data_IF_983575631577
#
_entry.id   IF_983575631577
#
_cell.length_a   1.000
_cell.length_b   1.000
_cell.length_c   1.000
_cell.angle_alpha   90.00
_cell.angle_beta   90.00
_cell.angle_gamma   90.00
#
_symmetry.space_group_name_H-M   'P 1'
#
loop_
_entity.id
_entity.type
_entity.pdbx_description
1 polymer ?
#
# COMPACT_ATOMS: atom_id res chain seq x y z
N UNK A 1 8.97 -29.50 44.04
CA UNK A 1 8.16 -29.60 43.29
C UNK A 1 6.46 -29.31 42.67
N UNK A 2 6.09 -28.61 43.66
CA UNK A 2 4.79 -28.19 43.79
C UNK A 2 4.79 -27.38 42.41
N UNK A 3 5.64 -26.11 42.49
CA UNK A 3 5.65 -24.92 41.49
C UNK A 3 5.98 -25.30 40.01
N UNK A 4 6.88 -26.45 39.90
CA UNK A 4 6.85 -26.91 38.59
C UNK A 4 5.75 -27.38 37.66
N UNK A 5 4.78 -28.29 38.65
CA UNK A 5 3.71 -29.42 38.17
C UNK A 5 2.70 -27.97 37.72
N UNK A 6 2.61 -26.99 38.69
CA UNK A 6 1.47 -25.45 38.20
C UNK A 6 2.41 -25.23 36.59
N UNK A 7 3.50 -25.07 36.75
CA UNK A 7 4.32 -24.65 35.25
C UNK A 7 3.83 -25.12 34.09
N UNK A 8 4.09 -26.33 33.80
CA UNK A 8 3.69 -27.75 33.32
C UNK A 8 2.28 -27.74 32.60
N UNK A 9 1.21 -27.78 34.11
CA UNK A 9 0.11 -27.04 33.85
C UNK A 9 -0.35 -26.13 33.02
N UNK A 10 0.29 -25.17 33.14
CA UNK A 10 0.39 -23.85 32.67
C UNK A 10 0.56 -23.81 31.12
N UNK A 11 1.78 -24.48 30.78
CA UNK A 11 2.20 -24.16 29.53
C UNK A 11 0.88 -25.34 28.64
N UNK A 12 0.91 -26.22 28.81
CA UNK A 12 -0.08 -27.58 28.56
C UNK A 12 -1.49 -26.65 28.27
N UNK A 13 -1.82 -25.92 28.79
CA UNK A 13 -3.45 -24.96 29.07
C UNK A 13 -2.99 -23.96 27.66
N UNK A 14 -2.13 -23.38 27.87
CA UNK A 14 -1.72 -22.53 26.78
C UNK A 14 -1.42 -23.30 25.19
N UNK A 15 -0.76 -24.63 25.12
CA UNK A 15 -0.79 -25.17 23.96
C UNK A 15 -2.16 -26.12 23.48
N UNK A 16 -2.92 -26.47 24.69
CA UNK A 16 -4.52 -26.59 23.98
C UNK A 16 -4.81 -25.55 23.76
N UNK A 17 -5.94 -25.90 22.36
CA UNK A 17 -7.05 -25.23 21.38
C UNK A 17 -8.08 -24.97 22.67
N UNK A 18 -8.40 -23.98 22.48
CA UNK A 18 -9.58 -23.88 23.41
C UNK A 18 -10.96 -24.09 22.01
N UNK A 19 -11.04 -24.61 21.66
CA UNK A 19 -12.56 -24.97 20.94
C UNK A 19 -14.04 -24.50 21.42
N UNK A 20 -14.78 -24.02 21.29
CA UNK A 20 -16.24 -24.10 21.61
C UNK A 20 -17.02 -25.52 21.88
N UNK A 21 -17.83 -25.77 22.75
CA UNK A 21 -18.53 -26.91 22.47
C UNK A 21 -19.16 -26.95 21.16
N UNK A 22 -20.17 -25.64 21.29
CA UNK A 22 -20.91 -25.57 19.99
C UNK A 22 -20.14 -25.51 18.24
N UNK A 23 -19.00 -25.36 18.70
CA UNK A 23 -17.95 -25.68 17.18
C UNK A 23 -17.79 -27.12 17.22
N UNK A 24 -17.80 -27.79 18.39
CA UNK A 24 -17.36 -29.13 17.86
C UNK A 24 -18.83 -29.66 17.58
N UNK A 25 -19.66 -29.53 18.10
CA UNK A 25 -21.00 -29.75 17.51
C UNK A 25 -21.43 -29.61 16.09
N UNK A 26 -21.16 -28.55 16.09
CA UNK A 26 -21.12 -28.18 14.01
C UNK A 26 -20.00 -28.77 13.13
N UNK A 27 -19.12 -29.34 14.06
CA UNK A 27 -18.57 -29.95 12.86
C UNK A 27 -18.41 -31.66 13.89
N UNK A 28 -19.86 -32.17 13.62
CA UNK A 28 -20.50 -33.24 13.53
C UNK A 28 -19.51 -34.16 14.98
N UNK A 29 -18.97 -33.90 16.00
CA UNK A 29 -18.47 -34.17 17.20
C UNK A 29 -19.13 -34.34 18.38
N UNK A 30 -19.75 -36.04 18.52
CA UNK A 30 -20.70 -36.01 19.28
C UNK A 30 -20.35 -36.18 21.03
N UNK A 31 -19.20 -36.82 21.18
CA UNK A 31 -18.62 -37.39 21.92
C UNK A 31 -16.84 -36.88 21.84
N UNK A 32 -16.86 -36.19 23.09
CA UNK A 32 -15.34 -35.28 23.55
C UNK A 32 -14.61 -36.20 24.50
N UNK A 33 -13.68 -37.41 24.22
CA UNK A 33 -12.75 -37.79 25.45
C UNK A 33 -11.97 -36.57 26.34
N UNK A 34 -12.60 -36.14 27.45
CA UNK A 34 -11.84 -35.44 28.11
C UNK A 34 -10.69 -35.91 28.95
N UNK A 35 -9.71 -35.51 28.30
CA UNK A 35 -8.51 -35.95 29.34
C UNK A 35 -8.14 -35.06 30.07
N UNK A 36 -8.31 -35.16 31.70
CA UNK A 36 -7.84 -34.20 32.40
C UNK A 36 -6.43 -34.04 32.31
N UNK A 37 -5.91 -32.02 32.35
CA UNK A 37 -4.59 -31.76 32.41
C UNK A 37 -3.41 -32.37 32.97
N UNK A 38 -3.75 -32.62 34.38
CA UNK A 38 -3.40 -33.29 35.44
C UNK A 38 -2.46 -34.61 34.93
N UNK A 39 -3.84 -35.44 34.04
CA UNK A 39 -3.12 -36.88 33.50
C UNK A 39 -2.16 -36.68 32.24
N UNK A 40 -2.53 -35.50 31.15
CA UNK A 40 -1.60 -35.24 30.21
C UNK A 40 -0.32 -34.68 31.01
N UNK A 41 -0.43 -34.43 31.73
CA UNK A 41 1.27 -33.82 32.92
C UNK A 41 1.72 -34.93 33.23
N UNK A 42 1.26 -36.16 33.68
CA UNK A 42 1.67 -37.71 34.54
C UNK A 42 2.33 -38.02 32.55
N UNK A 43 1.54 -38.06 31.51
CA UNK A 43 1.42 -38.91 30.62
C UNK A 43 3.12 -38.18 29.91
N UNK A 44 3.27 -36.97 29.73
CA UNK A 44 4.39 -36.44 29.40
C UNK A 44 5.47 -36.33 30.43
N UNK A 45 5.36 -36.66 31.61
CA UNK A 45 6.44 -36.67 32.68
C UNK A 45 6.94 -37.85 32.44
N UNK A 46 5.90 -39.27 32.19
CA UNK A 46 6.37 -40.55 31.85
C UNK A 46 6.56 -41.00 30.46
N UNK A 47 6.12 -40.31 29.81
CA UNK A 47 7.03 -40.77 28.26
C UNK A 47 8.21 -40.02 28.03
N UNK A 48 8.69 -38.39 28.24
CA UNK A 48 10.42 -37.96 28.68
C UNK A 48 10.90 -39.10 29.81
N UNK A 49 10.47 -39.75 30.29
CA UNK A 49 11.12 -41.03 31.54
C UNK A 49 11.47 -41.96 30.40
N UNK A 50 10.43 -42.02 30.04
CA UNK A 50 10.62 -43.70 29.55
C UNK A 50 11.57 -43.62 28.15
N UNK A 51 11.51 -42.37 27.28
CA UNK A 51 12.49 -41.66 26.73
C UNK A 51 13.92 -41.69 26.62
N UNK A 52 14.29 -40.88 27.98
CA UNK A 52 15.47 -40.97 28.75
C UNK A 52 16.18 -42.56 29.31
N UNK A 53 15.27 -42.98 29.47
CA UNK A 53 15.28 -44.81 29.82
C UNK A 53 15.97 -45.32 28.83
N UNK A 54 15.16 -45.11 27.41
CA UNK A 54 15.72 -45.35 26.50
C UNK A 54 17.34 -45.32 25.77
N UNK A 55 17.41 -43.94 26.18
CA UNK A 55 18.87 -43.16 25.48
C UNK A 55 19.49 -43.09 26.42
N UNK A 56 19.64 -43.02 27.82
CA UNK A 56 20.74 -43.08 28.42
C UNK A 56 20.78 -44.12 30.02
N UNK A 57 21.30 -45.06 29.70
CA UNK A 57 21.58 -46.15 30.23
C UNK A 57 22.71 -45.60 30.81
N UNK A 58 23.00 -45.09 31.51
CA UNK A 58 24.56 -44.29 32.45
C UNK A 58 24.89 -43.47 32.61
N UNK A 59 23.32 -42.47 33.21
CA UNK A 59 23.31 -41.25 33.66
C UNK A 59 22.54 -41.32 35.15
N UNK A 60 22.45 -40.60 35.96
CA UNK A 60 21.70 -40.38 36.67
C UNK A 60 20.42 -39.96 36.48
N UNK A 61 19.13 -40.57 36.85
CA UNK A 61 17.67 -40.79 36.57
C UNK A 61 17.35 -39.19 36.66
N UNK A 62 17.49 -38.41 37.79
CA UNK A 62 16.97 -37.44 38.57
C UNK A 62 17.63 -36.24 37.75
N UNK A 63 18.96 -36.34 37.88
CA UNK A 63 20.03 -34.99 37.26
C UNK A 63 19.57 -34.67 35.35
N UNK A 64 19.65 -36.05 34.50
CA UNK A 64 18.46 -35.85 33.02
C UNK A 64 17.63 -35.36 33.29
N UNK A 65 16.63 -35.95 33.91
CA UNK A 65 15.22 -35.20 33.86
C UNK A 65 14.71 -33.73 34.67
N UNK A 66 16.00 -33.01 35.66
CA UNK A 66 15.96 -31.84 35.77
C UNK A 66 16.03 -30.93 34.71
N UNK A 67 17.59 -31.78 34.17
CA UNK A 67 18.10 -30.83 32.72
C UNK A 67 17.44 -30.63 31.49
N UNK A 68 16.96 -31.75 31.42
CA UNK A 68 15.57 -32.06 30.10
C UNK A 68 14.40 -30.70 30.56
N UNK A 69 14.01 -30.82 31.81
CA UNK A 69 12.96 -30.11 31.94
C UNK A 69 13.23 -28.43 32.16
N UNK A 70 14.80 -28.24 32.53
CA UNK A 70 15.44 -26.88 32.25
C UNK A 70 15.41 -26.57 31.26
N UNK A 71 15.91 -27.56 30.38
CA UNK A 71 15.57 -26.88 28.81
C UNK A 71 14.36 -27.01 27.85
N UNK A 72 13.41 -27.47 28.83
CA UNK A 72 11.79 -27.34 28.25
C UNK A 72 11.23 -26.28 28.41
N UNK A 73 11.71 -25.64 29.28
CA UNK A 73 11.32 -24.63 29.91
C UNK A 73 12.17 -22.99 29.50
N UNK A 74 13.08 -23.19 29.16
CA UNK A 74 14.12 -22.59 28.34
C UNK A 74 13.40 -22.17 26.95
N UNK A 75 13.34 -23.26 26.22
CA UNK A 75 12.85 -23.29 25.22
C UNK A 75 11.27 -23.04 25.01
N UNK A 76 10.20 -22.97 25.38
CA UNK A 76 8.72 -22.32 25.98
C UNK A 76 9.09 -21.00 25.72
N UNK A 77 10.25 -20.09 26.82
CA UNK A 77 10.47 -19.23 27.17
C UNK A 77 11.25 -18.49 25.48
N UNK A 78 12.15 -19.03 25.04
CA UNK A 78 12.57 -18.57 24.13
C UNK A 78 11.28 -18.53 22.75
N UNK A 79 10.46 -19.42 22.60
CA UNK A 79 8.92 -19.46 22.09
C UNK A 79 7.99 -18.38 22.76
N UNK A 80 8.07 -18.31 23.73
CA UNK A 80 7.08 -16.97 24.23
C UNK A 80 7.52 -15.91 23.45
N UNK A 81 8.77 -15.36 23.86
CA UNK A 81 9.77 -14.31 23.23
C UNK A 81 9.94 -13.85 22.07
N UNK A 82 9.79 -15.23 20.76
CA UNK A 82 9.46 -15.11 19.54
C UNK A 82 8.19 -15.02 19.30
N UNK A 83 7.23 -14.92 19.84
CA UNK A 83 5.88 -15.67 19.50
C UNK A 83 5.58 -13.59 19.61
N UNK A 84 5.59 -13.12 20.76
CA UNK A 84 5.81 -11.41 21.06
C UNK A 84 6.73 -10.69 20.08
N UNK A 85 7.95 -11.48 19.40
CA UNK A 85 8.83 -10.67 18.47
C UNK A 85 7.60 -10.57 17.08
N UNK A 86 7.52 -11.99 17.22
CA UNK A 86 6.11 -12.16 15.63
C UNK A 86 4.78 -10.84 16.00
N UNK A 87 4.35 -11.01 16.65
CA UNK A 87 3.01 -10.35 17.09
C UNK A 87 3.36 -8.69 16.68
N UNK A 88 4.76 -8.49 17.36
CA UNK A 88 5.17 -7.02 17.31
C UNK A 88 5.19 -6.28 15.68
N UNK A 89 6.58 -7.44 15.42
CA UNK A 89 6.67 -7.28 13.49
C UNK A 89 5.04 -7.08 12.64
N UNK A 90 4.27 -8.08 12.97
CA UNK A 90 2.96 -8.27 12.33
C UNK A 90 2.32 -6.67 12.33
N UNK A 91 2.18 -6.40 13.45
CA UNK A 91 1.63 -5.28 13.92
C UNK A 91 2.35 -3.69 13.35
N UNK A 92 3.66 -3.87 13.19
CA UNK A 92 4.49 -3.10 12.78
C UNK A 92 4.26 -3.23 10.84
N UNK A 93 4.65 -4.15 10.47
CA UNK A 93 3.79 -4.58 9.20
C UNK A 93 2.36 -3.96 8.47
N UNK A 94 1.66 -4.39 9.59
CA UNK A 94 -0.14 -3.88 9.26
C UNK A 94 0.17 -1.87 9.40
N UNK A 95 1.01 -1.31 10.18
CA UNK A 95 0.68 -0.25 10.25
C UNK A 95 1.82 0.18 8.89
N UNK A 96 3.10 -0.20 8.55
CA UNK A 96 3.24 0.14 7.24
C UNK A 96 2.65 0.12 5.76
N UNK A 97 1.59 -1.03 5.81
CA UNK A 97 0.63 -1.69 4.94
C UNK A 97 -0.13 -0.50 4.94
N UNK A 98 -1.01 0.42 5.93
CA UNK A 98 -1.54 1.29 5.87
C UNK A 98 -1.06 2.60 5.40
N UNK A 99 0.02 3.11 5.80
CA UNK A 99 0.65 3.97 5.63
C UNK A 99 0.76 3.91 3.84
N UNK A 100 1.25 2.95 3.26
CA UNK A 100 1.77 2.41 1.66
C UNK A 100 0.10 2.68 1.30
N UNK A 101 -0.64 2.62 1.42
CA UNK A 101 -1.97 2.61 0.93
C UNK A 101 -2.95 3.81 0.89
N UNK A 102 -2.26 4.63 2.07
CA UNK A 102 -2.63 6.01 2.18
C UNK A 102 -1.42 7.19 1.15
N UNK A 103 -0.59 6.72 1.04
CA UNK A 103 0.85 7.17 0.26
C UNK A 103 0.10 7.58 -1.03
N UNK A 104 0.06 6.30 -1.72
CA UNK A 104 -1.05 5.70 -3.07
C UNK A 104 -2.26 6.67 -3.25
N UNK A 105 -2.86 6.58 -2.30
CA UNK A 105 -4.00 7.77 -2.62
C UNK A 105 -3.77 8.98 -2.97
N UNK A 106 -2.76 9.65 -2.26
CA UNK A 106 -2.24 11.15 -2.04
C UNK A 106 -1.35 11.03 -3.19
N UNK A 107 -0.89 10.13 -3.52
CA UNK A 107 -0.36 10.58 -5.17
C UNK A 107 -1.42 10.51 -5.96
N UNK A 108 -2.15 9.86 -6.23
CA UNK A 108 -3.38 9.75 -7.12
C UNK A 108 -4.16 11.12 -7.17
N UNK A 109 -4.11 11.61 -6.13
CA UNK A 109 -4.71 13.20 -5.92
C UNK A 109 -3.75 14.08 -6.28
N UNK A 110 -2.96 13.78 -6.04
CA UNK A 110 -1.91 15.36 -6.67
C UNK A 110 -2.20 15.07 -7.71
N UNK A 111 -1.89 14.06 -8.63
CA UNK A 111 -1.45 13.84 -10.20
C UNK A 111 -2.99 13.83 -10.21
N UNK A 112 -3.92 13.88 -9.94
CA UNK A 112 -5.48 14.30 -10.65
C UNK A 112 -5.48 15.56 -10.56
N UNK A 113 -5.34 16.32 -9.00
CA UNK A 113 -5.04 18.02 -9.32
C UNK A 113 -4.11 18.84 -10.09
N UNK A 114 -3.14 18.02 -10.47
CA UNK A 114 -2.23 18.50 -11.72
C UNK A 114 -2.91 18.07 -12.90
N UNK A 115 -3.51 17.35 -13.42
CA UNK A 115 -3.87 17.19 -14.66
C UNK A 115 -5.55 17.79 -14.83
N UNK A 116 -5.94 18.00 -14.10
CA UNK A 116 -7.30 19.24 -13.71
C UNK A 116 -6.63 20.96 -14.17
N UNK A 117 -5.61 20.87 -13.48
CA UNK A 117 -5.05 22.20 -13.64
C UNK A 117 -4.38 22.79 -15.10
N UNK A 118 -4.04 21.93 -15.90
CA UNK A 118 -3.24 21.61 -16.99
C UNK A 118 -4.78 21.66 -17.94
N UNK A 119 -5.67 20.70 -17.91
CA UNK A 119 -6.97 20.61 -18.60
C UNK A 119 -7.57 22.21 -18.50
N UNK A 120 -7.44 23.03 -17.08
CA UNK A 120 -8.44 24.34 -16.90
C UNK A 120 -7.56 25.02 -17.74
N UNK A 121 -6.11 24.89 -17.60
CA UNK A 121 -5.30 25.76 -18.21
C UNK A 121 -5.76 25.95 -19.45
N UNK A 122 -5.74 24.87 -20.28
CA UNK A 122 -5.96 24.77 -21.82
C UNK A 122 -7.09 25.29 -21.91
N UNK A 123 -7.84 25.04 -21.36
CA UNK A 123 -9.65 25.42 -21.86
C UNK A 123 -9.89 26.91 -22.18
N UNK A 124 -9.19 27.52 -20.35
CA UNK A 124 -9.13 28.86 -20.57
C UNK A 124 -8.07 29.69 -21.26
N UNK A 125 -6.91 29.30 -21.63
CA UNK A 125 -6.13 29.86 -23.04
C UNK A 125 -7.01 30.33 -23.66
N UNK A 126 -7.87 28.94 -24.38
CA UNK A 126 -8.52 28.47 -26.10
C UNK A 126 -9.42 29.75 -25.47
N UNK A 127 -10.40 29.68 -24.86
CA UNK A 127 -11.80 30.61 -24.21
C UNK A 127 -11.81 32.21 -24.31
N UNK A 128 -10.14 32.30 -23.36
CA UNK A 128 -10.21 33.82 -22.92
C UNK A 128 -9.43 34.60 -24.48
N UNK A 129 -8.88 34.18 -25.48
CA UNK A 129 -8.40 34.39 -26.58
C UNK A 129 -10.10 34.78 -27.77
N UNK A 130 -10.51 34.28 -27.52
CA UNK A 130 -11.57 34.41 -28.61
C UNK A 130 -12.87 35.49 -27.71
N UNK A 131 -13.37 35.18 -26.25
CA UNK A 131 -14.03 36.17 -25.93
C UNK A 131 -13.44 37.87 -25.81
N UNK A 132 -11.66 37.96 -25.67
CA UNK A 132 -11.30 39.00 -25.34
C UNK A 132 -11.22 39.88 -26.72
N UNK A 133 -10.75 38.81 -27.90
CA UNK A 133 -10.62 39.13 -29.08
C UNK A 133 -12.28 40.31 -30.00
N UNK A 134 -13.26 39.75 -29.41
CA UNK A 134 -14.69 39.90 -30.25
C UNK A 134 -15.37 41.42 -29.30
N UNK A 135 -14.59 41.57 -27.97
CA UNK A 135 -15.06 42.20 -26.77
C UNK A 135 -14.16 43.52 -27.46
N UNK A 136 -12.67 43.12 -27.90
CA UNK A 136 -12.08 44.94 -28.44
C UNK A 136 -12.54 45.09 -30.03
N UNK A 137 -13.18 44.01 -30.58
CA UNK A 137 -13.16 44.13 -31.58
C UNK A 137 -14.47 45.30 -32.05
N UNK A 138 -15.84 44.58 -31.08
CA UNK A 138 -16.69 45.30 -31.35
C UNK A 138 -16.66 47.01 -30.18
N UNK A 139 -15.75 47.38 -29.32
CA UNK A 139 -15.33 48.25 -28.75
C UNK A 139 -14.53 49.17 -29.68
N UNK A 140 -13.67 48.88 -30.60
CA UNK A 140 -13.10 49.48 -31.69
C UNK A 140 -13.85 50.26 -32.76
N UNK A 141 -15.05 48.81 -33.12
CA UNK A 141 -15.88 48.98 -34.19
C UNK A 141 -17.15 50.55 -33.90
N UNK A 142 -17.17 50.53 -32.42
CA UNK A 142 -18.26 51.53 -31.90
C UNK A 142 -17.63 53.01 -31.97
N UNK A 143 -16.54 53.06 -31.74
CA UNK A 143 -15.28 54.06 -31.90
C UNK A 143 -15.28 54.53 -33.18
N UNK A 144 -14.71 53.59 -34.05
CA UNK A 144 -14.85 54.10 -35.29
C UNK A 144 -16.51 54.64 -36.20
N UNK A 145 -17.59 53.77 -35.23
CA UNK A 145 -18.93 54.25 -36.23
C UNK A 145 -19.03 56.05 -35.96
N UNK A 146 -18.61 56.62 -34.82
CA UNK A 146 -18.86 57.60 -33.72
C UNK A 146 -18.09 58.67 -34.94
N UNK A 147 -16.64 58.08 -35.12
CA UNK A 147 -15.72 58.63 -35.59
C UNK A 147 -16.15 59.01 -37.25
N UNK A 148 -16.91 58.22 -38.23
CA UNK A 148 -16.92 57.96 -39.62
C UNK A 148 -17.96 59.26 -39.85
N UNK A 149 -18.76 59.78 -38.97
CA UNK A 149 -19.83 60.70 -38.97
C UNK A 149 -18.94 62.04 -39.39
N UNK A 150 -17.79 61.96 -38.90
CA UNK A 150 -16.91 63.38 -39.56
C UNK A 150 -16.15 63.93 -40.06
N UNK A 151 -15.82 62.85 -41.28
CA UNK A 151 -15.64 62.96 -42.69
C UNK A 151 -14.19 62.50 -42.47
N UNK A 152 -13.33 62.78 -41.79
CA UNK A 152 -11.75 62.40 -42.00
C UNK A 152 -10.91 61.32 -41.75
N UNK A 153 -11.65 59.97 -41.80
CA UNK A 153 -11.06 58.84 -41.10
C UNK A 153 -10.09 57.92 -41.41
N UNK A 154 -9.87 57.81 -43.05
CA UNK A 154 -9.17 56.87 -43.21
C UNK A 154 -7.95 56.85 -42.94
N UNK A 155 -7.31 57.63 -43.16
CA UNK A 155 -5.60 57.50 -42.38
C UNK A 155 -5.29 57.52 -40.68
N UNK A 156 -6.61 58.36 -40.12
CA UNK A 156 -6.26 58.25 -39.12
C UNK A 156 -6.61 56.82 -38.47
N UNK A 157 -7.61 56.11 -39.10
CA UNK A 157 -8.21 54.82 -38.80
C UNK A 157 -7.15 53.96 -39.15
N UNK A 158 -6.67 53.60 -39.98
CA UNK A 158 -5.13 52.42 -39.82
C UNK A 158 -4.09 53.20 -39.28
N UNK A 159 -3.64 54.13 -38.93
CA UNK A 159 -2.89 54.58 -37.10
C UNK A 159 -3.36 54.47 -35.90
N UNK A 160 -5.03 54.72 -35.60
CA UNK A 160 -5.39 53.88 -34.65
C UNK A 160 -5.28 52.46 -34.45
N UNK A 161 -5.68 52.03 -35.57
CA UNK A 161 -6.03 50.53 -35.74
C UNK A 161 -4.88 49.47 -35.42
N UNK A 162 -3.43 50.64 -36.06
CA UNK A 162 -2.33 50.16 -36.02
C UNK A 162 -1.48 50.34 -33.94
N UNK A 163 -2.22 51.30 -33.52
CA UNK A 163 -1.57 51.64 -31.82
C UNK A 163 -2.28 50.91 -31.00
N UNK A 164 -3.49 50.21 -31.43
CA UNK A 164 -4.63 50.02 -30.55
C UNK A 164 -4.20 48.02 -30.95
N UNK A 165 -3.44 47.82 -31.55
CA UNK A 165 -2.80 46.26 -31.93
C UNK A 165 -2.02 46.18 -31.39
N UNK A 166 -0.72 47.14 -30.99
CA UNK A 166 0.47 47.55 -30.64
C UNK A 166 0.43 47.10 -29.04
N UNK A 167 -0.46 48.44 -28.35
CA UNK A 167 -0.96 48.06 -27.13
C UNK A 167 -1.95 47.06 -26.91
N UNK A 168 -2.31 45.93 -27.20
CA UNK A 168 -3.27 45.38 -27.12
C UNK A 168 -2.78 44.11 -27.59
N UNK A 169 -2.03 44.18 -27.89
CA UNK A 169 -0.47 42.80 -28.05
C UNK A 169 0.64 42.92 -27.20
N UNK A 170 0.78 44.07 -26.90
CA UNK A 170 1.83 44.86 -25.42
C UNK A 170 1.26 43.88 -23.87
N UNK A 171 0.29 44.59 -23.99
CA UNK A 171 -0.48 44.17 -22.50
C UNK A 171 -0.60 42.32 -22.47
N UNK A 172 -1.06 42.09 -23.86
CA UNK A 172 -1.72 40.47 -24.18
C UNK A 172 0.04 39.41 -24.01
N UNK A 173 1.03 40.07 -23.84
CA UNK A 173 1.98 39.36 -23.72
C UNK A 173 2.68 39.73 -22.70
N UNK A 174 2.49 40.82 -22.02
CA UNK A 174 2.31 40.72 -20.36
C UNK A 174 1.83 39.69 -19.98
N UNK A 175 1.07 39.86 -19.45
CA UNK A 175 -0.73 39.29 -19.04
C UNK A 175 -0.39 37.91 -19.26
N UNK A 176 -0.22 37.30 -20.37
CA UNK A 176 0.23 36.05 -20.58
C UNK A 176 1.10 35.40 -19.53
N UNK A 177 2.61 36.02 -20.04
CA UNK A 177 3.92 36.18 -19.09
C UNK A 177 3.34 35.74 -17.34
N UNK A 178 2.75 36.77 -17.09
CA UNK A 178 2.57 36.81 -15.45
C UNK A 178 1.79 35.56 -15.61
N UNK A 179 0.60 35.54 -16.03
CA UNK A 179 -0.59 34.02 -15.80
C UNK A 179 0.49 32.66 -15.88
N UNK A 180 1.27 32.59 -16.79
CA UNK A 180 2.54 31.38 -16.93
C UNK A 180 3.58 31.68 -16.07
N UNK A 181 4.20 32.66 -15.35
CA UNK A 181 5.11 32.33 -14.39
C UNK A 181 3.91 32.02 -12.91
N UNK A 182 2.90 32.69 -13.10
CA UNK A 182 1.96 31.90 -11.68
C UNK A 182 1.65 30.60 -11.71
N UNK A 183 1.73 30.18 -13.01
CA UNK A 183 1.00 28.89 -13.09
C UNK A 183 2.02 27.64 -13.40
N UNK A 184 3.56 28.19 -13.64
CA UNK A 184 4.33 27.05 -13.73
C UNK A 184 4.76 26.85 -12.54
N UNK A 185 5.19 28.20 -11.50
CA UNK A 185 5.03 27.84 -10.11
C UNK A 185 4.58 26.75 -9.15
N UNK A 186 2.91 27.22 -9.52
CA UNK A 186 2.08 26.22 -8.92
C UNK A 186 2.10 24.38 -9.39
N UNK A 187 2.39 24.54 -11.16
CA UNK A 187 2.67 23.40 -11.29
C UNK A 187 4.08 22.46 -10.99
N UNK A 188 5.08 23.67 -10.73
CA UNK A 188 6.60 23.19 -9.90
C UNK A 188 6.20 22.46 -8.74
N UNK A 189 5.23 23.21 -8.02
CA UNK A 189 5.12 23.02 -6.22
C UNK A 189 4.07 21.89 -6.38
N UNK A 190 3.46 21.42 -7.24
CA UNK A 190 2.97 19.87 -7.71
C UNK A 190 3.96 18.71 -7.73
N UNK A 191 4.39 18.87 -8.71
CA UNK A 191 5.70 18.18 -9.40
C UNK A 191 6.37 17.70 -8.26
N UNK A 192 6.98 18.78 -7.30
CA UNK A 192 7.73 18.40 -6.63
C UNK A 192 6.89 17.74 -4.84
N UNK A 193 5.64 17.85 -4.73
CA UNK A 193 5.38 17.09 -4.21
C UNK A 193 5.34 15.47 -4.42
N UNK A 194 4.57 15.49 -5.87
CA UNK A 194 4.23 14.33 -6.46
C UNK A 194 5.81 13.68 -6.60
N UNK A 195 7.04 14.27 -6.55
CA UNK A 195 8.63 13.59 -6.51
C UNK A 195 8.73 12.65 -4.89
N UNK A 196 8.35 14.08 -3.89
CA UNK A 196 8.62 13.50 -2.42
C UNK A 196 7.87 12.41 -1.96
N UNK A 197 6.35 12.52 -2.55
CA UNK A 197 5.55 11.04 -2.05
C UNK A 197 5.96 9.59 -3.45
N UNK A 198 6.49 10.03 -4.23
CA UNK A 198 7.02 8.98 -5.01
C UNK A 198 7.94 8.38 -4.49
N UNK A 199 9.05 9.38 -3.69
CA UNK A 199 10.50 8.87 -3.43
C UNK A 199 9.90 8.11 -1.94
N UNK A 200 8.99 8.75 -0.89
CA UNK A 200 8.56 8.14 0.46
C UNK A 200 7.64 6.61 0.23
N UNK A 201 6.95 6.40 -1.08
CA UNK A 201 6.73 5.20 -1.17
C UNK A 201 7.24 4.24 -1.59
N UNK A 202 8.43 4.54 -2.57
CA UNK A 202 9.53 3.58 -2.91
C UNK A 202 10.73 3.30 -1.84
N UNK A 203 10.37 4.41 -0.73
CA UNK A 203 11.38 4.33 0.61
C UNK A 203 10.46 3.00 1.62
N UNK A 204 9.27 3.08 1.85
CA UNK A 204 8.54 2.38 2.29
C UNK A 204 8.17 1.07 1.97
N UNK A 205 8.07 0.83 0.67
CA UNK A 205 7.52 -0.34 -0.13
C UNK A 205 8.99 -0.99 0.06
N UNK A 206 10.02 -0.77 -0.10
CA UNK A 206 11.34 -1.26 0.24
C UNK A 206 11.39 -1.90 1.47
N UNK A 207 11.07 -0.83 2.22
CA UNK A 207 11.46 -1.88 3.63
C UNK A 207 10.68 -2.52 3.73
N UNK A 208 9.41 -2.32 3.49
CA UNK A 208 8.43 -3.35 3.76
C UNK A 208 8.62 -4.99 2.80
N UNK A 209 9.61 -4.67 1.57
CA UNK A 209 9.78 -5.94 0.70
C UNK A 209 11.09 -6.63 1.50
N UNK A 210 11.84 -5.83 2.56
CA UNK A 210 13.25 -6.29 3.16
C UNK A 210 12.06 -7.05 4.45
N UNK A 211 11.67 -6.58 5.13
CA UNK A 211 11.04 -6.94 6.12
C UNK A 211 10.51 -8.42 6.24
N UNK A 212 9.56 -8.33 4.47
CA UNK A 212 8.77 -9.62 4.11
C UNK A 212 9.77 -10.39 3.73
N UNK A 213 10.82 -10.35 3.32
CA UNK A 213 12.18 -10.98 2.90
C UNK A 213 12.96 -11.98 3.48
N UNK A 214 13.36 -11.23 5.30
CA UNK A 214 14.22 -11.47 5.80
C UNK A 214 12.97 -12.91 6.96
N UNK A 215 12.13 -12.54 6.79
CA UNK A 215 11.30 -13.36 7.64
C UNK A 215 10.30 -14.95 7.46
N UNK A 216 10.41 -14.90 5.93
CA UNK A 216 9.84 -15.94 5.37
C UNK A 216 8.46 -15.92 5.56
N UNK A 217 8.08 -14.96 6.03
CA UNK A 217 6.18 -14.61 6.44
C UNK A 217 5.81 -15.14 5.63
N UNK A 218 5.15 -16.21 5.74
CA UNK A 218 4.58 -16.88 4.33
C UNK A 218 3.16 -15.87 4.33
N UNK A 219 3.29 -15.18 3.26
CA UNK A 219 2.22 -14.34 3.11
C UNK A 219 0.82 -15.65 2.65
N UNK A 220 0.03 -15.48 4.00
CA UNK A 220 -1.20 -16.42 3.63
C UNK A 220 -2.08 -15.39 2.83
N UNK A 221 -2.17 -16.00 1.24
CA UNK A 221 -2.93 -15.87 0.32
C UNK A 221 -2.94 -14.59 -0.54
N UNK A 222 -2.51 -13.71 0.18
CA UNK A 222 -2.07 -12.40 -0.59
C UNK A 222 -0.93 -12.73 -2.10
N UNK A 223 0.19 -13.39 -2.22
CA UNK A 223 1.05 -13.80 -2.68
C UNK A 223 1.06 -14.91 -3.78
N UNK A 224 0.01 -15.13 -4.17
CA UNK A 224 -0.91 -15.42 -5.46
C UNK A 224 -0.46 -14.69 -6.60
N UNK A 225 -0.70 -13.10 -5.88
CA UNK A 225 -1.08 -12.31 -7.31
C UNK A 225 0.60 -11.30 -7.83
N UNK A 226 1.55 -11.96 -6.43
CA UNK A 226 3.21 -11.30 -7.01
C UNK A 226 4.04 -11.91 -7.65
N UNK A 227 3.96 -13.02 -7.33
CA UNK A 227 4.38 -13.93 -8.55
C UNK A 227 3.84 -14.97 -9.10
N UNK A 228 3.68 -15.31 -9.93
CA UNK A 228 3.39 -16.66 -10.64
C UNK A 228 4.71 -17.90 -10.75
N UNK A 229 4.63 -18.52 -9.59
CA UNK A 229 5.56 -19.78 -9.21
C UNK A 229 5.85 -20.43 -10.68
N UNK A 230 7.14 -20.28 -11.46
CA UNK A 230 7.48 -20.93 -12.37
C UNK A 230 7.88 -19.86 -13.57
N UNK A 231 7.93 -18.50 -13.14
CA UNK A 231 8.57 -18.09 -13.91
C UNK A 231 9.74 -17.37 -13.80
N UNK A 232 11.29 -17.66 -14.60
CA UNK A 232 12.48 -16.84 -14.52
C UNK A 232 12.22 -15.30 -14.99
N UNK A 233 12.73 -14.48 -14.06
CA UNK A 233 12.98 -13.16 -14.00
C UNK A 233 14.06 -13.07 -15.08
N UNK A 234 14.75 -13.70 -15.75
CA UNK A 234 15.94 -13.48 -16.25
C UNK A 234 15.02 -13.68 -17.96
N UNK A 235 13.83 -14.17 -18.28
CA UNK A 235 13.08 -14.00 -19.33
C UNK A 235 12.88 -12.67 -20.02
N UNK A 236 13.22 -12.76 -21.31
CA UNK A 236 12.93 -11.43 -22.17
C UNK A 236 11.58 -11.53 -22.36
N UNK A 237 10.41 -12.54 -22.10
CA UNK A 237 9.23 -12.58 -22.35
C UNK A 237 8.39 -13.09 -21.09
N UNK A 238 8.79 -12.13 -19.89
CA UNK A 238 8.54 -12.65 -18.18
C UNK A 238 7.28 -11.38 -18.24
N UNK A 239 7.44 -10.39 -18.68
CA UNK A 239 6.33 -9.13 -18.09
C UNK A 239 4.88 -9.85 -19.12
N UNK A 240 5.24 -10.25 -20.34
CA UNK A 240 4.16 -10.10 -21.35
C UNK A 240 3.62 -12.11 -20.88
N UNK A 241 4.35 -13.41 -20.40
CA UNK A 241 3.95 -13.78 -19.51
C UNK A 241 3.14 -13.96 -18.32
N UNK A 242 3.65 -12.70 -17.54
CA UNK A 242 3.15 -12.75 -16.52
C UNK A 242 1.39 -12.30 -16.62
N UNK A 243 1.54 -11.12 -17.70
CA UNK A 243 0.21 -10.54 -17.74
C UNK A 243 -0.87 -11.57 -18.29
N UNK A 244 -0.25 -12.27 -19.15
CA UNK A 244 -1.62 -13.26 -19.68
C UNK A 244 -1.84 -14.38 -18.40
N UNK A 245 -0.75 -14.86 -17.85
CA UNK A 245 -1.21 -15.43 -16.64
C UNK A 245 -2.21 -15.16 -15.56
N UNK A 246 -2.07 -13.79 -15.37
CA UNK A 246 -2.63 -12.89 -14.85
C UNK A 246 -4.20 -12.87 -15.13
N UNK A 247 -4.17 -12.30 -16.65
CA UNK A 247 -5.75 -13.02 -17.52
C UNK A 247 -6.46 -14.60 -17.78
N UNK A 248 -5.61 -15.10 -17.52
CA UNK A 248 -6.24 -17.27 -17.15
C UNK A 248 -7.10 -16.99 -15.77
N UNK A 249 -6.35 -16.93 -14.70
CA UNK A 249 -6.56 -16.51 -13.47
C UNK A 249 -7.69 -15.96 -13.59
N UNK A 250 -7.81 -14.38 -13.64
CA UNK A 250 -8.82 -13.94 -13.81
C UNK A 250 -10.41 -14.62 -14.78
N UNK A 251 -9.94 -14.94 -15.87
CA UNK A 251 -11.04 -16.05 -16.47
C UNK A 251 -11.29 -16.52 -15.97
N UNK A 252 -10.69 -18.16 -15.18
CA UNK A 252 -10.87 -19.25 -14.64
C UNK A 252 -11.65 -18.64 -12.37
N UNK A 253 -11.37 -18.03 -11.77
CA UNK A 253 -12.13 -17.03 -11.06
C UNK A 253 -13.70 -16.51 -11.43
N UNK A 254 -13.65 -16.37 -12.90
CA UNK A 254 -14.77 -15.66 -13.47
C UNK A 254 -15.48 -17.26 -13.48
N UNK A 255 -15.52 -17.78 -13.98
CA UNK A 255 -15.88 -19.49 -14.14
C UNK A 255 -16.17 -20.05 -13.07
N UNK A 256 -15.32 -19.92 -11.77
CA UNK A 256 -15.61 -20.72 -10.88
C UNK A 256 -16.75 -19.54 -10.10
N UNK A 257 -17.34 -18.60 -10.25
CA UNK A 257 -18.02 -17.69 -9.43
C UNK A 257 -19.38 -17.80 -10.40
N UNK A 258 -19.53 -18.56 -11.45
CA UNK A 258 -21.01 -18.57 -12.24
C UNK A 258 -21.11 -20.10 -12.08
N UNK A 259 -20.17 -21.08 -11.63
CA UNK A 259 -20.73 -22.40 -11.55
C UNK A 259 -20.92 -22.76 -9.87
#
# INVERSE_FOLDING_TARGET
MGSLKSNLKDAVKKLAFSTSVDQLKKKGVDKVNVIGIDRITVLIEEAVSRSLRFKLLSLDREEVAVATKEEFLRLLKSNEDLEREQDTLRKLKEQAEVQVDQLRRDLVEQQRLLADKLDVAERNARDDYLGENEAIAHRVKSLFEVLGQTGAAGDLEKRTLELVMDIVSGERRESIRAREQVRDREVDNLQRRIRKLTSSLEETEHRLSEVTAIRNLDEGISSVYREVQGLNRSDRAYGHKKELMADIFRANLALQKKS
#
